data_IF_696755345810
#
_entry.id   IF_696755345810
#
_cell.length_a   1.000
_cell.length_b   1.000
_cell.length_c   1.000
_cell.angle_alpha   90.00
_cell.angle_beta   90.00
_cell.angle_gamma   90.00
#
_symmetry.space_group_name_H-M   'P 1'
#
loop_
_entity.id
_entity.type
_entity.pdbx_description
1 polymer ?
#
# COMPACT_ATOMS: atom_id res chain seq x y z
N UNK A 1 22.28 45.86 7.93
CA UNK A 1 21.51 44.82 9.03
C UNK A 1 20.93 44.06 7.91
N UNK A 2 21.56 42.70 7.92
CA UNK A 2 21.19 41.49 7.19
C UNK A 2 19.43 41.37 7.23
N UNK A 3 18.34 41.08 6.49
CA UNK A 3 17.41 40.27 7.03
C UNK A 3 17.79 38.68 6.77
N UNK A 4 16.57 37.95 7.14
CA UNK A 4 16.67 36.60 6.41
C UNK A 4 17.52 35.54 7.63
N UNK A 5 16.81 35.65 8.67
CA UNK A 5 17.39 34.13 9.43
C UNK A 5 15.47 33.58 9.83
N UNK A 6 14.93 33.61 8.71
CA UNK A 6 13.81 32.58 8.71
C UNK A 6 14.39 31.41 7.67
N UNK A 7 14.53 30.17 8.64
CA UNK A 7 15.49 28.93 7.96
C UNK A 7 13.96 28.14 7.02
N UNK A 8 13.98 28.54 6.13
CA UNK A 8 13.01 28.20 4.79
C UNK A 8 13.09 26.66 5.13
N UNK A 9 12.08 26.19 6.39
CA UNK A 9 11.50 24.60 6.14
C UNK A 9 11.46 24.67 4.30
N UNK A 10 12.05 24.24 3.58
CA UNK A 10 12.20 23.33 2.30
C UNK A 10 11.13 22.47 2.86
N UNK A 11 9.90 22.19 3.10
CA UNK A 11 8.86 21.38 2.80
C UNK A 11 9.53 20.21 1.59
N UNK A 12 10.40 19.39 1.72
CA UNK A 12 10.69 18.16 1.30
C UNK A 12 9.27 17.10 1.14
N UNK A 13 8.44 17.37 0.10
CA UNK A 13 7.66 16.32 -0.60
C UNK A 13 8.47 14.86 -0.94
N UNK A 14 8.30 13.68 0.04
CA UNK A 14 8.61 12.83 0.12
C UNK A 14 7.30 11.04 0.59
N UNK A 15 7.22 11.21 -0.93
CA UNK A 15 6.09 9.79 -1.05
C UNK A 15 6.74 8.75 -1.14
N UNK A 16 6.08 7.90 -0.42
CA UNK A 16 6.55 6.14 -0.81
C UNK A 16 5.31 5.59 -1.56
N UNK A 17 5.06 5.18 -2.50
CA UNK A 17 4.50 4.52 -3.45
C UNK A 17 4.77 2.69 -3.81
N UNK A 18 3.83 2.45 -3.05
CA UNK A 18 4.13 0.58 -2.69
C UNK A 18 2.90 -0.29 -3.33
N UNK A 19 3.49 -1.09 -4.43
CA UNK A 19 2.12 -1.91 -5.22
C UNK A 19 2.42 -3.05 -5.05
N UNK A 20 1.45 -3.77 -4.32
CA UNK A 20 1.31 -5.08 -3.99
C UNK A 20 0.67 -6.12 -5.02
N UNK A 21 0.99 -7.26 -5.35
CA UNK A 21 0.52 -7.69 -6.62
C UNK A 21 -0.28 -8.85 -5.81
N UNK A 22 -1.43 -9.08 -5.80
CA UNK A 22 -2.47 -10.22 -4.77
C UNK A 22 -2.12 -11.16 -6.02
N UNK A 23 -2.02 -12.32 -5.66
CA UNK A 23 -1.89 -13.88 -5.76
C UNK A 23 -3.59 -14.03 -5.67
N UNK A 24 -3.87 -14.98 -7.22
CA UNK A 24 -5.01 -15.52 -7.56
C UNK A 24 -5.88 -15.91 -6.52
N UNK A 25 -7.04 -15.46 -6.35
CA UNK A 25 -8.00 -15.75 -4.95
C UNK A 25 -7.79 -15.22 -3.96
N UNK A 26 -6.77 -13.99 -4.09
CA UNK A 26 -6.43 -13.06 -3.23
C UNK A 26 -7.00 -11.90 -3.53
N UNK A 27 -8.16 -10.90 -2.49
CA UNK A 27 -8.63 -9.82 -2.90
C UNK A 27 -8.51 -8.58 -2.26
N UNK A 28 -8.11 -7.72 -2.41
CA UNK A 28 -8.37 -6.52 -1.34
C UNK A 28 -9.74 -5.76 -1.16
N UNK A 29 -9.94 -5.38 0.15
CA UNK A 29 -11.47 -4.70 0.27
C UNK A 29 -11.34 -3.18 0.04
N UNK A 30 -11.96 -2.99 -1.02
CA UNK A 30 -11.88 -1.12 -1.14
C UNK A 30 -12.76 -0.73 -0.17
N UNK A 31 -13.50 -1.41 0.37
CA UNK A 31 -14.46 -0.65 1.21
C UNK A 31 -13.46 -0.38 2.72
N UNK A 32 -12.86 -1.66 3.76
CA UNK A 32 -11.67 -1.42 4.08
C UNK A 32 -10.63 -0.48 3.75
N UNK A 33 -10.34 -0.26 2.56
CA UNK A 33 -8.98 0.36 2.43
C UNK A 33 -9.60 1.97 2.08
N UNK A 34 -10.83 2.28 1.88
CA UNK A 34 -11.29 3.58 1.87
C UNK A 34 -11.26 4.00 2.95
N UNK A 35 -11.93 2.72 4.33
CA UNK A 35 -11.50 3.58 6.21
C UNK A 35 -10.46 3.93 6.12
N UNK A 36 -9.17 3.25 5.36
CA UNK A 36 -7.51 3.92 6.38
C UNK A 36 -6.98 4.44 5.74
N UNK A 37 -8.02 4.77 3.88
CA UNK A 37 -7.39 6.22 3.73
C UNK A 37 -8.43 7.89 4.44
N UNK A 38 -9.48 7.65 4.57
CA UNK A 38 -10.29 8.44 5.61
C UNK A 38 -9.65 8.88 6.97
N UNK A 39 -8.89 7.67 7.90
CA UNK A 39 -8.20 7.92 8.80
C UNK A 39 -7.11 8.60 8.83
N UNK A 40 -6.68 8.86 7.50
CA UNK A 40 -5.29 9.39 7.33
C UNK A 40 -3.79 8.06 7.74
N UNK A 41 -4.36 7.56 7.30
CA UNK A 41 -3.38 5.82 7.42
C UNK A 41 -2.21 6.08 5.87
N UNK A 42 -3.45 6.11 4.96
CA UNK A 42 -2.54 5.71 3.60
C UNK A 42 -2.92 7.95 3.26
N UNK A 43 -2.07 8.34 2.03
CA UNK A 43 -2.35 9.50 1.32
C UNK A 43 -3.74 9.70 -0.02
N UNK A 44 -3.22 7.87 -0.73
CA UNK A 44 -4.22 7.68 -1.41
C UNK A 44 -3.77 6.02 -1.53
N UNK A 45 -5.41 5.76 -2.29
CA UNK A 45 -5.11 3.59 -2.60
C UNK A 45 -6.00 3.82 -3.71
N UNK A 46 -5.60 2.68 -4.27
CA UNK A 46 -6.37 2.03 -5.21
C UNK A 46 -6.08 0.44 -5.47
N UNK A 47 -6.98 0.25 -6.23
CA UNK A 47 -6.86 -1.40 -6.50
C UNK A 47 -7.52 -1.43 -8.11
N UNK A 48 -6.44 -2.10 -8.60
CA UNK A 48 -6.67 -2.95 -9.95
C UNK A 48 -6.60 -3.90 -9.93
N UNK A 49 -7.30 -4.28 -11.36
CA UNK A 49 -7.97 -5.66 -11.66
C UNK A 49 -8.67 -6.25 -10.71
N UNK A 50 -9.32 -7.82 -10.09
CA UNK A 50 -10.47 -8.19 -10.22
C UNK A 50 -10.28 -7.98 -8.28
N UNK A 51 -11.97 -7.40 -7.87
CA UNK A 51 -11.55 -6.36 -6.67
C UNK A 51 -13.59 -7.28 -6.26
N UNK A 52 -13.77 -7.94 -6.91
CA UNK A 52 -15.36 -8.48 -6.78
C UNK A 52 -14.81 -9.77 -5.79
N UNK A 53 -15.12 -9.40 -4.26
CA UNK A 53 -15.27 -10.33 -3.39
C UNK A 53 -15.89 -11.21 -3.05
N UNK A 54 -17.04 -11.92 -3.82
CA UNK A 54 -18.12 -12.80 -3.97
C UNK A 54 -17.51 -13.48 -5.09
N UNK A 55 -17.16 -13.09 -5.89
CA UNK A 55 -16.57 -14.45 -6.92
C UNK A 55 -15.85 -15.39 -6.78
N UNK A 56 -16.16 -16.46 -7.50
CA UNK A 56 -14.97 -17.95 -7.02
C UNK A 56 -13.65 -17.71 -7.33
N UNK A 57 -12.69 -17.80 -6.48
CA UNK A 57 -11.26 -17.57 -7.02
C UNK A 57 -10.72 -18.19 -7.92
N UNK A 58 -11.38 -19.36 -8.73
CA UNK A 58 -11.04 -20.48 -10.11
C UNK A 58 -11.53 -18.77 -10.80
N UNK A 59 -12.46 -18.63 -11.11
CA UNK A 59 -12.95 -17.52 -11.95
C UNK A 59 -12.12 -15.97 -11.84
N UNK A 60 -11.17 -15.27 -10.94
CA UNK A 60 -10.85 -14.18 -10.56
C UNK A 60 -9.39 -14.40 -11.67
N UNK A 61 -8.86 -13.13 -12.06
CA UNK A 61 -7.53 -12.63 -12.33
C UNK A 61 -6.73 -12.19 -11.35
N UNK A 62 -5.98 -11.74 -11.47
CA UNK A 62 -4.83 -11.24 -10.75
C UNK A 62 -5.24 -9.68 -10.28
N UNK A 63 -5.13 -9.43 -9.13
CA UNK A 63 -5.37 -7.74 -8.85
C UNK A 63 -3.68 -7.53 -7.67
N UNK A 64 -3.98 -5.88 -8.21
CA UNK A 64 -2.95 -5.35 -7.14
C UNK A 64 -3.60 -4.13 -6.62
N UNK A 65 -2.71 -4.17 -5.68
CA UNK A 65 -2.87 -2.35 -4.42
C UNK A 65 -1.76 -1.81 -5.01
N UNK A 66 -1.99 -0.27 -5.33
CA UNK A 66 -1.03 0.60 -5.03
C UNK A 66 -1.76 1.72 -3.62
N UNK A 67 -0.50 1.94 -2.65
CA UNK A 67 -0.57 2.15 -1.45
C UNK A 67 0.52 3.52 -1.77
N UNK A 68 0.01 4.84 -1.27
CA UNK A 68 0.66 6.31 -1.28
C UNK A 68 0.89 6.21 0.22
N UNK A 69 1.72 6.60 1.06
CA UNK A 69 2.30 7.17 2.20
C UNK A 69 3.26 8.56 1.64
N UNK A 70 2.67 9.69 2.74
CA UNK A 70 3.87 10.73 2.73
C UNK A 70 4.96 10.37 3.68
N UNK A 71 6.36 10.43 3.92
CA UNK A 71 7.17 10.54 4.48
C UNK A 71 7.83 11.71 4.64
N UNK A 72 7.57 12.96 4.35
CA UNK A 72 8.50 13.82 4.34
C UNK A 72 8.70 14.74 5.61
N UNK A 73 7.60 14.25 6.58
CA UNK A 73 8.39 14.93 7.71
C UNK A 73 9.03 13.89 8.99
N UNK A 74 9.21 12.63 8.50
CA UNK A 74 10.39 11.25 8.96
C UNK A 74 11.75 12.35 9.35
N UNK A 75 12.79 12.11 10.19
CA UNK A 75 13.83 12.22 10.48
C UNK A 75 14.67 10.94 9.10
N UNK A 76 14.47 11.78 8.15
CA UNK A 76 15.40 10.86 7.52
C UNK A 76 16.90 10.95 7.53
N UNK A 77 17.48 12.08 8.35
CA UNK A 77 18.91 12.34 8.31
C UNK A 77 19.52 11.28 9.44
N UNK A 78 19.68 10.14 8.77
CA UNK A 78 20.48 9.07 9.37
C UNK A 78 20.05 7.96 10.43
N UNK A 79 18.52 7.62 10.18
CA UNK A 79 17.91 6.66 10.78
C UNK A 79 18.01 5.50 9.82
N UNK A 80 17.56 4.76 9.79
CA UNK A 80 16.76 3.39 8.40
C UNK A 80 15.23 3.91 8.87
N UNK A 81 14.77 4.16 7.69
CA UNK A 81 13.24 4.30 7.83
C UNK A 81 12.88 2.88 7.85
N UNK A 82 11.95 2.75 8.63
CA UNK A 82 11.01 1.22 8.82
C UNK A 82 9.36 1.91 8.58
N UNK A 83 8.84 1.03 7.45
CA UNK A 83 7.56 0.85 7.25
C UNK A 83 6.70 -0.24 7.10
N UNK A 84 6.06 -0.14 7.84
CA UNK A 84 4.98 -0.86 8.18
C UNK A 84 3.18 -0.62 7.86
N UNK A 85 3.35 -1.90 6.85
CA UNK A 85 1.38 -1.31 5.96
C UNK A 85 0.76 -2.87 6.30
N UNK A 86 -0.25 -2.41 7.19
CA UNK A 86 -1.49 -3.44 7.09
C UNK A 86 -2.43 -2.95 6.08
N UNK A 87 -2.76 -4.59 5.34
CA UNK A 87 -3.70 -4.23 4.28
C UNK A 87 -5.02 -5.11 4.71
N UNK A 88 -5.79 -5.10 4.41
CA UNK A 88 -6.79 -5.68 4.46
C UNK A 88 -7.69 -6.58 2.93
N UNK A 89 -7.26 -7.86 3.79
CA UNK A 89 -7.38 -9.14 2.17
C UNK A 89 -8.03 -10.35 2.83
N UNK A 90 -8.51 -10.76 1.50
CA UNK A 90 -9.88 -11.69 1.51
C UNK A 90 -9.49 -13.22 0.58
N UNK A 91 -9.65 -14.11 0.75
CA UNK A 91 -9.28 -14.78 0.61
C UNK A 91 -10.27 -16.19 -0.13
N UNK A 92 -11.52 -16.18 -1.08
CA UNK A 92 -12.62 -16.76 -0.83
C UNK A 92 -12.47 -17.95 -2.18
N UNK A 93 -13.13 -19.49 -1.47
CA UNK A 93 -13.04 -20.14 -1.94
C UNK A 93 -11.75 -20.57 -2.87
N UNK A 94 -10.79 -20.46 -1.89
CA UNK A 94 -9.26 -21.51 -2.74
C UNK A 94 -9.45 -23.14 -2.60
N UNK A 95 -8.92 -23.66 -3.30
CA UNK A 95 -8.47 -25.07 -3.63
C UNK A 95 -8.06 -25.48 -2.40
N UNK A 96 -8.80 -26.17 -1.38
CA UNK A 96 -8.27 -26.90 -0.30
C UNK A 96 -8.18 -28.06 -0.74
N UNK A 97 -6.35 -28.63 0.07
CA UNK A 97 -5.93 -29.25 0.53
C UNK A 97 -6.44 -30.51 1.49
N UNK A 98 -5.57 -31.68 1.40
CA UNK A 98 -6.73 -32.73 2.62
C UNK A 98 -6.55 -32.48 4.13
N UNK A 99 -6.01 -31.24 4.56
CA UNK A 99 -5.91 -30.64 5.87
C UNK A 99 -6.67 -29.62 5.63
N UNK A 100 -7.48 -29.44 4.70
CA UNK A 100 -8.87 -28.27 4.74
C UNK A 100 -8.40 -26.70 4.57
N UNK A 101 -7.16 -26.37 4.12
CA UNK A 101 -6.57 -24.99 4.09
C UNK A 101 -5.86 -25.72 2.55
N UNK A 102 -5.42 -23.49 2.50
CA UNK A 102 -5.06 -23.23 1.14
C UNK A 102 -3.85 -22.56 1.36
N UNK A 103 -2.34 -22.71 0.92
CA UNK A 103 -1.35 -22.01 1.08
C UNK A 103 -1.50 -20.48 -0.22
N UNK A 104 -1.26 -19.94 0.14
CA UNK A 104 -1.26 -18.56 -0.13
C UNK A 104 0.43 -17.72 -0.16
N UNK A 105 0.67 -17.36 -1.53
CA UNK A 105 2.23 -16.89 -1.58
C UNK A 105 2.36 -15.74 -2.31
N UNK A 106 2.80 -14.92 -1.24
CA UNK A 106 2.88 -13.59 -1.78
C UNK A 106 4.17 -13.33 -2.14
N UNK A 107 4.50 -12.22 -3.41
CA UNK A 107 5.99 -11.77 -4.16
C UNK A 107 6.16 -10.69 -3.19
N UNK A 108 7.21 -10.31 -3.81
CA UNK A 108 7.99 -8.79 -3.49
C UNK A 108 7.29 -7.84 -3.76
N UNK A 109 6.65 -6.72 -2.65
CA UNK A 109 6.27 -5.47 -3.52
C UNK A 109 6.93 -5.00 -4.01
N UNK A 110 6.34 -3.50 -5.20
CA UNK A 110 7.21 -2.75 -5.99
C UNK A 110 7.79 -1.57 -4.95
N UNK A 111 8.51 -1.31 -4.70
CA UNK A 111 8.69 -0.11 -4.15
C UNK A 111 9.14 0.93 -4.61
N UNK A 112 8.45 2.41 -4.66
CA UNK A 112 9.07 3.65 -5.68
C UNK A 112 8.88 4.98 -4.26
N UNK A 113 9.56 5.54 -4.92
CA UNK A 113 10.36 6.63 -4.11
C UNK A 113 10.06 8.51 -4.51
N UNK A 114 9.05 9.13 -4.30
CA UNK A 114 9.24 10.56 -5.32
C UNK A 114 9.59 11.51 -4.16
N UNK A 115 10.72 12.13 -4.57
CA UNK A 115 11.21 13.34 -4.10
C UNK A 115 11.18 14.27 -4.53
N UNK A 116 10.45 15.57 -4.61
CA UNK A 116 9.83 16.80 -4.78
C UNK A 116 10.61 17.73 -3.95
N UNK A 117 11.58 18.29 -4.70
CA UNK A 117 11.81 19.84 -4.04
C UNK A 117 10.78 21.00 -4.59
N UNK A 118 9.98 21.61 -3.39
CA UNK A 118 9.09 22.75 -3.49
C UNK A 118 10.12 23.88 -3.38
#
# INVERSE_FOLDING_TARGET
MQPDSMSQLRTHFCEITIIEGLPSGVFADPFELQHLLERGVFTDVAVFGDSNLELPSVLSNQSAVEIHMNVGGAPLLGHKLEISVDLPLHARYPPLDDSGYSRVEFGEPDLFLIYAYQ
#
